data_IF_842807208891
#
_entry.id   IF_842807208891
#
_cell.length_a   1.000
_cell.length_b   1.000
_cell.length_c   1.000
_cell.angle_alpha   90.00
_cell.angle_beta   90.00
_cell.angle_gamma   90.00
#
_symmetry.space_group_name_H-M   'P 1'
#
loop_
_entity.id
_entity.type
_entity.pdbx_description
1 polymer ?
#
# COMPACT_ATOMS: atom_id res chain seq x y z
N UNK A 1 -9.07 5.81 -8.10
CA UNK A 1 -9.48 4.14 -8.39
C UNK A 1 -10.12 3.75 -9.52
N UNK A 2 -11.36 4.54 -9.00
CA UNK A 2 -12.68 4.49 -10.20
C UNK A 2 -12.17 4.63 -11.58
N UNK A 3 -11.06 5.85 -11.61
CA UNK A 3 -11.09 5.69 -13.30
C UNK A 3 -10.17 4.37 -13.58
N UNK A 4 -9.33 3.33 -12.75
CA UNK A 4 -8.79 2.44 -13.01
C UNK A 4 -9.86 1.13 -13.66
N UNK A 5 -10.76 1.43 -12.67
CA UNK A 5 -12.24 -0.17 -12.67
C UNK A 5 -12.62 0.62 -13.86
N UNK A 6 -12.99 1.36 -14.14
CA UNK A 6 -13.66 2.00 -15.41
C UNK A 6 -13.10 1.80 -16.67
N UNK A 7 -11.34 1.21 -16.88
CA UNK A 7 -11.16 0.78 -17.89
C UNK A 7 -10.43 -0.78 -17.81
N UNK A 8 -10.84 -1.10 -16.67
CA UNK A 8 -10.90 -2.82 -16.58
C UNK A 8 -10.10 -3.62 -15.62
N UNK A 9 -9.47 -2.64 -15.23
CA UNK A 9 -7.96 -3.02 -13.92
C UNK A 9 -9.43 -3.43 -12.72
N UNK A 10 -8.87 -4.34 -12.31
CA UNK A 10 -8.73 -4.65 -10.62
C UNK A 10 -8.00 -4.33 -9.66
N UNK A 11 -8.90 -3.40 -8.78
CA UNK A 11 -8.12 -3.16 -8.00
C UNK A 11 -7.56 -3.38 -6.92
N UNK A 12 -6.55 -3.65 -5.86
CA UNK A 12 -6.44 -4.08 -4.75
C UNK A 12 -5.69 -3.10 -3.83
N UNK A 13 -6.11 -3.08 -2.50
CA UNK A 13 -5.31 -2.57 -1.23
C UNK A 13 -4.25 -3.58 -0.80
N UNK A 14 -2.99 -3.24 -0.42
CA UNK A 14 -1.84 -3.57 0.17
C UNK A 14 -1.37 -3.21 0.94
N UNK A 15 -1.57 -3.72 1.97
CA UNK A 15 -1.12 -2.63 3.54
C UNK A 15 -0.53 -3.56 4.63
N UNK A 16 0.91 -2.86 5.58
CA UNK A 16 1.01 -3.26 6.91
C UNK A 16 0.25 -3.44 7.56
N UNK A 17 -1.13 -2.62 7.57
CA UNK A 17 -2.00 -2.13 8.80
C UNK A 17 -2.82 -3.71 8.87
N UNK A 18 -3.61 -3.94 9.81
CA UNK A 18 -4.05 -5.12 10.01
C UNK A 18 -5.25 -5.46 9.20
N UNK A 19 -5.53 -6.47 8.65
CA UNK A 19 -6.39 -7.44 7.15
C UNK A 19 -7.98 -7.14 7.77
N UNK A 20 -7.96 -7.44 8.80
CA UNK A 20 -9.30 -7.76 9.75
C UNK A 20 -10.13 -6.24 9.58
N UNK A 21 -9.16 -5.09 10.20
CA UNK A 21 -9.56 -3.68 10.74
C UNK A 21 -9.63 -2.95 8.93
N UNK A 22 -9.01 -3.02 8.13
CA UNK A 22 -9.53 -2.28 6.83
C UNK A 22 -10.23 -2.34 6.09
N UNK A 23 -10.82 -4.27 6.30
CA UNK A 23 -11.90 -4.71 5.42
C UNK A 23 -13.44 -4.22 5.79
N UNK A 24 -13.31 -3.95 7.26
CA UNK A 24 -14.26 -3.16 7.94
C UNK A 24 -15.32 -1.88 6.90
N UNK A 25 -14.02 -1.44 6.19
CA UNK A 25 -14.44 -0.18 5.73
C UNK A 25 -14.19 0.30 4.28
N UNK A 26 -13.31 -1.13 3.71
CA UNK A 26 -12.49 -0.58 2.09
C UNK A 26 -13.20 -0.82 1.47
N UNK A 27 -14.56 -1.57 1.55
CA UNK A 27 -15.40 -1.15 -0.32
C UNK A 27 -16.68 0.60 -0.12
N UNK A 28 -16.66 0.85 1.55
CA UNK A 28 -17.38 1.82 1.40
C UNK A 28 -16.61 3.14 0.97
N UNK A 29 -15.19 3.24 1.72
CA UNK A 29 -14.07 4.39 1.62
C UNK A 29 -13.60 4.48 -0.07
N UNK A 30 -12.82 3.58 -0.28
CA UNK A 30 -12.37 3.07 -1.53
C UNK A 30 -13.13 2.11 -2.75
N UNK A 31 -13.98 2.06 -2.51
CA UNK A 31 -14.57 0.88 -3.27
C UNK A 31 -13.96 -0.91 -3.91
N UNK A 32 -12.73 -0.74 -2.74
CA UNK A 32 -12.92 -2.11 -2.52
C UNK A 32 -13.10 -3.19 -1.86
N UNK A 33 -13.92 -4.33 -2.82
CA UNK A 33 -14.30 -5.04 -1.78
C UNK A 33 -13.65 -6.09 -0.76
N UNK A 34 -13.89 -6.44 0.68
CA UNK A 34 -12.95 -7.41 1.29
C UNK A 34 -12.33 -8.38 0.80
N UNK A 35 -12.41 -8.52 -0.06
CA UNK A 35 -11.59 -9.91 -0.81
C UNK A 35 -10.55 -9.51 -1.43
N UNK A 36 -10.56 -8.19 -1.80
CA UNK A 36 -9.38 -7.37 -2.71
C UNK A 36 -8.68 -7.07 -2.05
N UNK A 37 -8.34 -6.74 -0.66
CA UNK A 37 -7.47 -6.66 0.46
C UNK A 37 -6.63 -7.32 1.00
N UNK A 38 -5.46 -7.16 1.01
CA UNK A 38 -4.27 -7.97 1.56
C UNK A 38 -3.40 -6.82 2.78
N UNK A 39 -3.28 -7.98 3.68
CA UNK A 39 -2.58 -6.96 4.76
C UNK A 39 -2.01 -7.65 5.58
N UNK A 40 -1.62 -7.60 7.14
CA UNK A 40 -0.95 -8.01 8.01
C UNK A 40 -2.23 -8.54 8.36
N UNK A 41 -1.91 -10.11 8.80
CA UNK A 41 -3.20 -10.80 9.84
C UNK A 41 -2.33 -11.58 11.32
N UNK A 42 -3.34 -12.16 11.93
CA UNK A 42 -2.87 -12.90 12.73
C UNK A 42 -3.33 -13.99 12.86
N UNK A 43 -2.72 -14.76 13.48
CA UNK A 43 -3.20 -16.68 13.31
C UNK A 43 -4.40 -16.87 13.54
N UNK A 44 -4.90 -18.11 12.84
CA UNK A 44 -6.41 -18.27 13.81
C UNK A 44 -6.45 -19.58 13.77
N UNK A 45 -7.37 -19.92 14.96
CA UNK A 45 -8.03 -21.52 15.13
C UNK A 45 -9.57 -21.62 14.40
N UNK A 46 -9.55 -22.85 14.14
CA UNK A 46 -11.35 -23.25 14.05
C UNK A 46 -11.35 -23.81 15.51
N UNK A 47 -12.36 -23.23 15.50
CA UNK A 47 -13.43 -24.01 17.40
C UNK A 47 -14.36 -23.89 17.35
N UNK A 48 -14.93 -25.04 17.46
CA UNK A 48 -16.41 -25.07 17.57
C UNK A 48 -16.51 -24.55 19.05
N UNK A 49 -17.79 -24.15 19.37
CA UNK A 49 -18.14 -23.58 20.55
C UNK A 49 -19.65 -23.84 20.59
N UNK A 50 -20.25 -24.84 21.63
CA UNK A 50 -21.36 -25.46 21.63
C UNK A 50 -22.21 -25.87 20.35
N UNK A 51 -21.60 -26.38 19.16
CA UNK A 51 -21.96 -26.14 17.63
C UNK A 51 -21.96 -24.65 17.18
N UNK A 52 -21.43 -23.99 17.13
CA UNK A 52 -21.33 -22.74 16.59
C UNK A 52 -19.63 -22.18 16.48
N UNK A 53 -19.71 -22.33 15.18
CA UNK A 53 -17.95 -23.04 14.74
C UNK A 53 -18.01 -20.89 14.46
N UNK A 54 -16.26 -20.56 14.95
CA UNK A 54 -15.73 -19.40 15.20
C UNK A 54 -14.14 -19.75 14.69
N UNK A 55 -13.76 -18.49 14.04
CA UNK A 55 -12.42 -18.37 14.40
C UNK A 55 -11.88 -17.97 15.53
N UNK A 56 -10.88 -18.10 15.99
CA UNK A 56 -10.09 -17.52 17.52
C UNK A 56 -9.03 -17.23 16.70
N UNK A 57 -9.01 -16.11 17.48
CA UNK A 57 -7.58 -15.03 16.93
C UNK A 57 -6.92 -15.91 18.26
N UNK A 58 -5.42 -15.60 17.48
CA UNK A 58 -4.40 -16.28 18.42
C UNK A 58 -3.47 -15.32 18.42
N UNK A 59 -2.69 -14.90 19.57
CA UNK A 59 -1.53 -13.53 20.27
C UNK A 59 -0.71 -14.00 18.84
N UNK A 60 0.05 -14.05 18.13
CA UNK A 60 0.79 -14.42 16.74
C UNK A 60 0.30 -13.56 15.89
N UNK A 61 1.88 -13.33 14.89
CA UNK A 61 1.35 -13.21 13.47
C UNK A 61 1.05 -14.12 12.71
N UNK A 62 0.66 -14.23 11.79
CA UNK A 62 0.50 -14.95 10.53
C UNK A 62 0.99 -14.88 9.63
N UNK A 63 1.09 -13.52 9.22
CA UNK A 63 1.62 -12.81 8.25
C UNK A 63 1.94 -11.35 8.22
N UNK A 64 2.79 -10.69 7.72
CA UNK A 64 3.31 -9.40 7.85
C UNK A 64 3.46 -8.67 6.15
N UNK A 65 2.63 -7.69 6.05
CA UNK A 65 2.36 -7.22 4.57
C UNK A 65 3.50 -5.79 4.91
N UNK A 66 4.22 -5.99 4.81
CA UNK A 66 5.66 -4.72 4.97
C UNK A 66 6.42 -5.28 4.41
N UNK A 67 7.29 -4.44 3.65
CA UNK A 67 8.43 -4.52 2.65
C UNK A 67 8.52 -5.57 2.06
N UNK A 68 9.44 -6.65 1.56
CA UNK A 68 9.38 -7.94 0.75
C UNK A 68 7.81 -8.46 0.79
N UNK A 69 7.58 -8.42 2.14
CA UNK A 69 6.16 -8.88 2.69
C UNK A 69 5.01 -8.65 1.49
N UNK A 70 4.82 -7.24 1.16
CA UNK A 70 3.93 -6.74 0.32
C UNK A 70 3.96 -7.84 -1.25
N UNK A 71 5.19 -7.80 -1.34
CA UNK A 71 5.33 -8.76 -2.53
C UNK A 71 4.69 -10.07 -3.11
N UNK A 72 4.97 -10.80 -1.40
CA UNK A 72 4.97 -12.52 -0.88
C UNK A 72 3.18 -12.31 -0.90
N UNK A 73 2.60 -11.40 -0.36
CA UNK A 73 1.08 -11.19 0.10
C UNK A 73 0.50 -11.00 -1.37
N UNK A 74 0.82 -10.31 -2.65
CA UNK A 74 0.20 -10.04 -3.60
C UNK A 74 0.02 -11.69 -4.40
N UNK A 75 1.53 -12.08 -4.09
CA UNK A 75 1.34 -13.89 -4.93
C UNK A 75 0.38 -14.69 -3.79
N UNK A 76 0.79 -14.60 -2.68
CA UNK A 76 -0.22 -15.52 -1.95
C UNK A 76 -1.63 -15.17 -2.04
N UNK A 77 -2.05 -14.00 -2.17
CA UNK A 77 -3.50 -13.75 -1.92
C UNK A 77 -4.21 -13.10 -3.16
N UNK A 78 -3.65 -12.68 -4.15
CA UNK A 78 -4.07 -12.53 -5.46
C UNK A 78 -3.62 -13.30 -6.71
N UNK A 79 -2.36 -13.69 -6.58
CA UNK A 79 -1.79 -15.06 -7.47
C UNK A 79 -1.44 -14.54 -8.49
N UNK A 80 -1.52 -13.07 -9.07
CA UNK A 80 -0.94 -12.20 -10.29
C UNK A 80 0.07 -10.89 -9.62
N UNK A 81 0.37 -10.71 -10.91
CA UNK A 81 1.90 -9.87 -10.19
C UNK A 81 1.18 -8.31 -11.24
N UNK A 82 1.52 -7.46 -10.21
CA UNK A 82 0.62 -6.19 -10.45
C UNK A 82 1.11 -6.31 -12.02
N UNK A 83 0.28 -4.57 -12.54
CA UNK A 83 0.39 -4.04 -13.88
C UNK A 83 0.92 -2.57 -13.25
N UNK A 84 0.30 -2.38 -12.74
CA UNK A 84 0.39 -1.19 -11.46
C UNK A 84 0.63 -1.13 -10.05
N UNK A 85 1.46 -0.63 -9.58
CA UNK A 85 1.82 -0.44 -7.95
C UNK A 85 1.81 1.26 -7.98
N UNK A 86 1.09 1.49 -6.57
CA UNK A 86 1.29 2.78 -5.77
C UNK A 86 1.87 3.01 -4.63
N UNK A 87 2.64 3.48 -4.03
CA UNK A 87 2.43 3.39 -2.99
C UNK A 87 2.99 4.70 -2.36
N UNK A 88 3.67 5.35 -0.88
CA UNK A 88 4.15 6.63 -0.46
C UNK A 88 5.09 6.22 0.71
N UNK A 89 5.98 4.90 0.95
CA UNK A 89 6.39 4.94 2.07
C UNK A 89 7.67 3.83 1.48
N UNK A 90 9.11 4.22 2.43
CA UNK A 90 10.02 3.28 2.43
C UNK A 90 11.06 3.93 3.21
N UNK A 91 11.54 3.12 4.34
CA UNK A 91 12.50 3.95 5.39
C UNK A 91 14.00 3.71 4.38
N UNK A 92 14.76 4.20 5.27
CA UNK A 92 16.38 4.15 5.40
C UNK A 92 16.98 2.99 4.53
N UNK A 93 16.99 1.84 5.36
CA UNK A 93 17.39 0.69 5.05
C UNK A 93 16.13 0.06 3.67
N UNK A 94 15.59 0.96 3.15
CA UNK A 94 14.50 0.19 2.62
C UNK A 94 13.98 -1.02 3.05
N UNK A 95 13.58 -1.41 4.15
CA UNK A 95 13.39 -3.14 4.65
C UNK A 95 12.00 -2.72 4.92
N UNK A 96 11.22 -2.08 5.16
CA UNK A 96 10.07 -1.30 5.23
C UNK A 96 9.20 -0.58 4.48
N UNK A 97 7.81 -0.38 4.13
CA UNK A 97 7.54 0.26 3.21
C UNK A 97 6.95 -0.60 1.84
N UNK A 98 6.98 0.07 0.74
CA UNK A 98 6.33 -0.09 -0.73
C UNK A 98 7.81 -0.48 -2.01
N UNK A 99 8.88 -0.06 -1.61
CA UNK A 99 10.19 -0.17 -2.43
C UNK A 99 9.69 -1.82 -3.37
N UNK A 100 9.93 -3.01 -2.40
CA UNK A 100 9.59 -4.55 -3.16
C UNK A 100 8.58 -4.53 -3.74
N UNK A 101 7.43 -4.29 -3.69
CA UNK A 101 6.37 -4.26 -4.03
C UNK A 101 6.10 -2.96 -5.91
N UNK A 102 6.83 -2.20 -5.78
CA UNK A 102 7.43 -1.61 -6.97
C UNK A 102 7.94 -2.36 -7.79
N UNK A 103 9.43 -3.13 -7.04
CA UNK A 103 10.77 -3.78 -7.87
C UNK A 103 9.83 -4.72 -8.65
N UNK A 104 8.97 -5.38 -8.12
CA UNK A 104 8.17 -6.61 -8.24
C UNK A 104 7.49 -6.24 -9.02
N UNK A 105 6.52 -5.21 -8.95
CA UNK A 105 5.87 -5.05 -10.45
C UNK A 105 6.74 -4.66 -11.67
N UNK A 106 7.92 -3.58 -11.55
CA UNK A 106 8.74 -3.89 -12.56
C UNK A 106 9.36 -4.71 -13.22
N UNK A 107 9.91 -5.88 -12.71
CA UNK A 107 10.29 -7.18 -12.96
C UNK A 107 9.28 -8.13 -13.71
N UNK A 108 7.97 -7.77 -14.02
CA UNK A 108 7.16 -8.35 -15.24
C UNK A 108 7.18 -7.74 -16.43
N UNK A 109 6.83 -8.70 -17.17
CA UNK A 109 6.61 -8.83 -18.73
C UNK A 109 5.38 -7.80 -19.30
N UNK A 110 6.10 -6.84 -20.28
CA UNK A 110 5.25 -6.12 -20.57
C UNK A 110 5.25 -4.50 -20.04
N UNK A 111 3.78 -3.64 -20.38
CA UNK A 111 3.56 -2.30 -19.92
C UNK A 111 3.78 -2.19 -18.43
N UNK A 112 4.52 -1.89 -17.91
CA UNK A 112 4.23 -1.63 -16.11
C UNK A 112 4.42 -0.28 -15.68
N UNK A 113 3.48 0.22 -14.74
CA UNK A 113 3.42 1.39 -14.14
C UNK A 113 3.49 1.77 -12.31
N UNK A 114 5.02 1.78 -12.11
CA UNK A 114 5.51 2.42 -10.77
C UNK A 114 5.31 3.30 -10.27
N UNK A 115 4.33 3.90 -9.23
CA UNK A 115 4.22 5.39 -9.12
C UNK A 115 4.69 5.65 -7.28
N UNK A 116 4.75 6.59 -7.04
CA UNK A 116 5.17 6.96 -5.49
C UNK A 116 4.67 8.20 -5.32
N UNK A 117 3.98 8.66 -4.31
CA UNK A 117 2.97 9.92 -3.99
C UNK A 117 4.41 10.48 -2.60
N UNK A 118 4.82 11.26 -2.75
CA UNK A 118 5.30 12.19 -2.04
C UNK A 118 4.65 13.24 -1.21
N UNK A 119 3.88 13.17 0.20
CA UNK A 119 3.25 14.06 0.98
C UNK A 119 4.41 15.78 1.30
N UNK A 120 4.50 16.42 -0.06
CA UNK A 120 5.38 17.60 0.03
C UNK A 120 4.39 18.89 0.38
N UNK A 121 3.15 18.70 0.82
CA UNK A 121 2.12 20.08 0.87
C UNK A 121 2.01 20.31 2.14
N UNK A 122 2.36 21.04 2.98
CA UNK A 122 1.98 21.38 4.48
C UNK A 122 0.99 22.33 4.45
N UNK A 123 0.18 23.07 3.66
CA UNK A 123 -0.55 24.25 3.04
C UNK A 123 -2.42 23.28 3.13
N UNK A 124 -2.23 22.27 2.43
CA UNK A 124 -3.08 21.71 2.01
C UNK A 124 -3.24 20.02 2.29
N UNK A 125 -2.89 19.62 2.98
CA UNK A 125 -2.56 17.84 4.08
C UNK A 125 -1.15 18.33 4.72
N UNK A 126 -0.83 17.28 5.47
CA UNK A 126 0.05 16.86 6.35
C UNK A 126 1.22 17.07 5.40
N UNK A 127 2.27 17.54 5.38
CA UNK A 127 3.52 16.91 4.68
C UNK A 127 4.74 16.16 5.95
N UNK A 128 4.87 15.38 5.29
CA UNK A 128 5.78 13.82 6.15
C UNK A 128 6.60 13.53 4.82
N UNK A 129 7.51 12.85 5.79
CA UNK A 129 8.58 11.73 4.58
C UNK A 129 10.17 12.45 5.43
N UNK A 130 11.11 11.97 5.13
CA UNK A 130 12.25 12.23 4.81
C UNK A 130 12.95 12.90 4.00
N UNK A 131 12.62 12.46 2.74
CA UNK A 131 13.34 13.18 1.38
C UNK A 131 12.67 15.02 1.50
N UNK A 132 13.60 15.34 0.76
CA UNK A 132 13.99 16.61 0.51
C UNK A 132 13.68 17.33 1.78
N UNK A 133 14.25 17.30 3.23
CA UNK A 133 14.15 17.84 4.41
C UNK A 133 12.51 17.93 4.91
N UNK A 134 11.27 17.04 4.65
CA UNK A 134 10.36 17.18 5.08
C UNK A 134 10.51 16.52 6.23
N UNK A 135 9.38 17.02 7.63
CA UNK A 135 8.86 15.86 8.42
C UNK A 135 9.65 14.85 8.62
N UNK A 136 10.40 14.30 9.28
CA UNK A 136 10.38 12.40 9.60
C UNK A 136 9.42 12.06 10.36
N UNK A 137 8.88 11.33 9.83
CA UNK A 137 7.57 10.16 10.72
C UNK A 137 8.00 8.68 10.83
N UNK A 138 7.63 8.29 12.11
CA UNK A 138 7.23 6.39 12.38
C UNK A 138 6.83 5.66 11.37
N UNK A 139 5.87 6.53 10.63
CA UNK A 139 4.61 5.84 10.13
C UNK A 139 4.33 6.65 8.40
N UNK A 140 5.14 5.99 7.59
CA UNK A 140 4.54 6.45 5.83
C UNK A 140 5.69 7.18 5.62
N UNK A 141 7.32 7.10 6.28
CA UNK A 141 8.44 7.36 5.83
C UNK A 141 8.71 7.24 4.60
N UNK A 142 9.04 8.10 3.66
CA UNK A 142 9.42 8.69 1.98
C UNK A 142 10.79 8.94 2.42
N UNK A 143 11.09 7.98 2.27
CA UNK A 143 13.08 8.26 2.86
C UNK A 143 14.09 9.02 1.58
N UNK A 144 15.24 9.54 1.58
CA UNK A 144 15.61 9.94 0.76
C UNK A 144 16.39 8.64 -0.22
N UNK A 145 16.97 7.17 0.46
CA UNK A 145 17.09 6.27 -0.12
C UNK A 145 15.87 5.70 -1.21
N UNK A 146 14.85 5.85 -0.27
CA UNK A 146 13.41 5.40 -1.73
C UNK A 146 13.08 6.41 -2.50
N UNK A 147 13.45 7.94 -2.99
CA UNK A 147 13.86 8.76 -3.65
C UNK A 147 14.66 8.29 -4.20
N UNK A 148 15.72 8.38 -3.58
CA UNK A 148 16.86 7.74 -4.91
C UNK A 148 17.22 6.02 -5.65
N UNK A 149 16.09 5.33 -5.26
CA UNK A 149 15.98 4.30 -5.64
C UNK A 149 14.87 4.21 -6.35
N UNK A 150 13.40 5.50 -6.57
CA UNK A 150 12.42 5.67 -7.18
C UNK A 150 13.37 6.54 -8.75
N UNK A 151 14.60 7.04 -8.80
CA UNK A 151 15.41 7.72 -9.64
C UNK A 151 16.00 6.77 -10.62
N UNK A 152 16.88 5.75 -9.98
CA UNK A 152 17.58 4.64 -10.97
C UNK A 152 16.62 3.93 -10.98
N UNK A 153 15.38 3.78 -10.65
CA UNK A 153 14.64 2.71 -11.52
C UNK A 153 13.11 3.20 -12.83
N UNK A 154 13.73 4.49 -12.78
CA UNK A 154 12.90 5.54 -13.48
C UNK A 154 11.14 5.35 -13.01
N UNK A 155 10.99 5.44 -11.79
CA UNK A 155 9.51 5.72 -11.35
C UNK A 155 9.32 6.87 -11.01
N UNK A 156 7.64 6.92 -10.95
CA UNK A 156 6.93 8.09 -11.04
C UNK A 156 6.72 8.56 -10.01
N UNK A 157 7.60 9.50 -9.69
CA UNK A 157 6.90 10.35 -8.02
C UNK A 157 6.81 11.12 -8.31
N UNK A 158 5.25 11.71 -7.23
CA UNK A 158 4.36 12.74 -7.75
C UNK A 158 3.97 13.03 -6.56
N UNK A 159 4.58 14.76 -6.47
CA UNK A 159 4.38 15.75 -5.48
C UNK A 159 3.19 15.75 -5.20
N UNK A 160 2.49 15.88 -3.98
CA UNK A 160 1.41 16.32 -3.35
C UNK A 160 0.66 17.70 -3.67
N UNK A 161 2.22 18.27 -3.43
CA UNK A 161 2.07 20.22 -3.99
C UNK A 161 1.95 20.40 -5.37
N UNK A 162 3.05 19.87 -6.61
CA UNK A 162 3.43 20.41 -7.74
C UNK A 162 2.32 20.09 -8.30
N UNK A 163 2.28 18.62 -8.52
CA UNK A 163 1.44 17.72 -9.40
C UNK A 163 -0.24 17.15 -8.68
N UNK A 164 -0.70 18.19 -8.12
CA UNK A 164 -2.84 18.05 -7.84
C UNK A 164 -2.97 19.58 -7.85
N UNK A 165 -3.83 19.47 -8.34
CA UNK A 165 -4.47 21.03 -8.80
C UNK A 165 -5.63 20.75 -7.44
N UNK A 166 -6.38 19.73 -7.00
CA UNK A 166 -6.86 19.44 -5.81
C UNK A 166 -6.89 17.98 -5.13
N UNK A 167 -6.24 17.96 -3.81
CA UNK A 167 -6.03 17.11 -3.08
C UNK A 167 -7.61 16.42 -2.84
N UNK A 168 -8.29 17.01 -1.90
CA UNK A 168 -9.68 16.77 -1.38
C UNK A 168 -11.07 16.88 -1.96
N UNK A 169 -11.82 15.80 -2.10
CA UNK A 169 -13.07 16.40 -2.82
C UNK A 169 -14.17 17.39 -2.60
N UNK A 170 -13.48 17.93 -1.20
CA UNK A 170 -14.57 18.99 -0.73
C UNK A 170 -13.60 20.68 -1.06
N UNK A 171 -12.26 20.50 -1.84
CA UNK A 171 -12.24 21.66 -2.21
C UNK A 171 -12.63 22.03 -3.23
N UNK A 172 -12.93 23.03 -3.28
CA UNK A 172 -13.11 24.12 -4.42
C UNK A 172 -12.37 24.83 -5.13
#
# INVERSE_FOLDING_TARGET
MECLRGNGFRTYIVSGGGQEFIRVYSEKVYGVPPEQFVGSSVATTYVDTNGKPVLMREPKPFFVDDGPGKAIGINLFIGKRPQAAFGNSGTADLKSGDAQMLEWTQAGDGARLMMLVLHDDAKREYAHGSARGLPNTSVGTFSEALLTEATKNAWIVISMKDDWKRIFAFEK
#
